data_IF_497830293157
#
_entry.id   IF_497830293157
#
_cell.length_a   1.000
_cell.length_b   1.000
_cell.length_c   1.000
_cell.angle_alpha   90.00
_cell.angle_beta   90.00
_cell.angle_gamma   90.00
#
_symmetry.space_group_name_H-M   'P 1'
#
loop_
_entity.id
_entity.type
_entity.pdbx_description
1 polymer ?
#
# COMPACT_ATOMS: atom_id res chain seq x y z
N UNK A 1 39.18 9.98 -12.04
CA UNK A 1 38.43 11.15 -12.53
C UNK A 1 37.10 10.61 -13.46
N UNK A 2 37.40 9.84 -14.59
CA UNK A 2 35.93 9.34 -15.54
C UNK A 2 34.40 8.39 -14.48
N UNK A 3 35.36 7.63 -13.87
CA UNK A 3 34.58 6.85 -13.00
C UNK A 3 33.36 7.56 -11.80
N UNK A 4 34.25 8.41 -11.42
CA UNK A 4 33.79 9.42 -10.45
C UNK A 4 32.22 10.32 -10.99
N UNK A 5 32.66 10.90 -12.48
CA UNK A 5 32.22 11.83 -13.45
C UNK A 5 30.75 11.27 -13.26
N UNK A 6 31.01 9.83 -13.89
CA UNK A 6 29.85 9.37 -14.52
C UNK A 6 28.76 8.69 -13.24
N UNK A 7 29.33 8.24 -12.09
CA UNK A 7 28.73 7.86 -10.75
C UNK A 7 27.35 8.85 -10.48
N UNK A 8 28.37 10.31 -10.36
CA UNK A 8 27.50 11.41 -10.54
C UNK A 8 26.39 12.22 -11.10
N UNK A 9 26.71 11.63 -12.17
CA UNK A 9 25.69 11.82 -13.25
C UNK A 9 24.23 10.71 -13.39
N UNK A 10 24.64 9.96 -12.82
CA UNK A 10 23.48 8.87 -12.64
C UNK A 10 22.94 8.58 -11.21
N UNK A 11 23.65 9.30 -10.38
CA UNK A 11 23.06 9.83 -9.15
C UNK A 11 21.97 10.99 -8.87
N UNK A 12 22.27 11.85 -10.41
CA UNK A 12 21.65 12.79 -10.43
C UNK A 12 20.49 12.55 -11.25
N UNK A 13 20.98 11.55 -12.09
CA UNK A 13 19.04 10.83 -13.10
C UNK A 13 18.21 10.24 -12.01
N UNK A 14 18.96 9.67 -10.55
CA UNK A 14 17.91 8.59 -10.32
C UNK A 14 17.25 10.03 -9.16
N UNK A 15 17.94 10.85 -9.14
CA UNK A 15 17.23 11.63 -7.92
C UNK A 15 16.44 12.53 -8.85
N UNK A 16 16.54 13.10 -10.11
CA UNK A 16 15.80 13.41 -10.66
C UNK A 16 14.02 12.46 -10.85
N UNK A 17 14.58 11.28 -11.43
CA UNK A 17 13.62 10.08 -11.62
C UNK A 17 12.65 10.68 -10.41
N UNK A 18 13.22 10.26 -8.95
CA UNK A 18 12.58 10.04 -7.97
C UNK A 18 11.65 11.42 -7.19
N UNK A 19 12.15 12.03 -7.97
CA UNK A 19 11.31 13.34 -8.09
C UNK A 19 10.15 13.50 -8.56
N UNK A 20 10.43 13.20 -10.29
CA UNK A 20 9.25 13.09 -11.01
C UNK A 20 7.85 12.12 -10.46
N UNK A 21 8.38 10.98 -9.97
CA UNK A 21 7.65 9.69 -9.79
C UNK A 21 7.06 9.96 -8.26
N UNK A 22 7.97 11.19 -7.17
CA UNK A 22 6.75 11.59 -6.15
C UNK A 22 5.57 12.84 -6.45
N UNK A 23 6.11 13.91 -7.44
CA UNK A 23 5.26 14.36 -7.97
C UNK A 23 3.97 14.02 -8.50
N UNK A 24 4.62 12.87 -9.13
CA UNK A 24 3.23 12.32 -10.14
C UNK A 24 2.18 11.52 -8.97
N UNK A 25 2.86 10.96 -7.93
CA UNK A 25 1.93 10.03 -6.75
C UNK A 25 1.29 11.19 -6.00
N UNK A 26 1.84 12.62 -5.83
CA UNK A 26 0.87 13.19 -5.24
C UNK A 26 -0.22 14.24 -6.00
N UNK A 27 0.27 14.59 -7.18
CA UNK A 27 -0.73 14.53 -7.85
C UNK A 27 -1.88 13.59 -7.98
N UNK A 28 -1.54 11.95 -8.28
CA UNK A 28 -2.62 11.30 -8.30
C UNK A 28 -2.76 10.97 -6.66
N UNK A 29 -2.52 11.29 -5.75
CA UNK A 29 -3.46 11.41 -4.70
C UNK A 29 -4.46 12.83 -4.74
N UNK A 30 -4.32 13.41 -5.12
CA UNK A 30 -4.78 14.97 -5.10
C UNK A 30 -5.90 14.92 -5.88
N UNK A 31 -5.63 14.28 -7.14
CA UNK A 31 -6.82 13.57 -7.79
C UNK A 31 -7.87 12.99 -7.19
N UNK A 32 -7.90 11.75 -6.39
CA UNK A 32 -9.09 10.96 -5.70
C UNK A 32 -8.45 11.14 -3.82
N UNK A 33 -8.34 11.93 -3.61
CA UNK A 33 -7.84 11.73 -1.67
C UNK A 33 -8.53 11.03 -0.81
N UNK A 34 -9.97 10.45 -1.20
CA UNK A 34 -11.08 10.07 -0.37
C UNK A 34 -11.20 8.83 -1.62
N UNK A 35 -10.61 7.80 -1.81
CA UNK A 35 -11.44 7.02 -2.78
C UNK A 35 -12.79 5.82 -2.32
N UNK A 36 -13.51 5.92 -2.66
CA UNK A 36 -15.21 5.48 -2.22
C UNK A 36 -14.44 3.72 -1.62
N UNK A 37 -15.41 2.88 -0.91
CA UNK A 37 -15.38 1.44 -0.65
C UNK A 37 -14.99 0.65 -1.81
N UNK A 38 -15.53 0.91 -2.93
CA UNK A 38 -15.51 0.14 -4.25
C UNK A 38 -14.41 0.10 -4.71
N UNK A 39 -13.84 1.28 -4.80
CA UNK A 39 -12.32 1.34 -5.74
C UNK A 39 -11.14 1.06 -4.74
N UNK A 40 -11.48 1.23 -3.47
CA UNK A 40 -10.53 0.10 -2.57
C UNK A 40 -10.29 -0.94 -2.74
N UNK A 41 -11.80 -1.70 -2.77
CA UNK A 41 -12.14 -3.18 -2.74
C UNK A 41 -11.22 -3.65 -4.13
N UNK A 42 -11.62 -3.25 -4.72
CA UNK A 42 -11.48 -3.08 -6.68
C UNK A 42 -9.41 -3.20 -6.67
N UNK A 43 -9.12 -2.12 -6.01
CA UNK A 43 -7.26 -1.77 -5.69
C UNK A 43 -6.89 -3.30 -5.24
N UNK A 44 -7.64 -3.52 -3.85
CA UNK A 44 -6.83 -4.62 -3.08
C UNK A 44 -6.92 -5.90 -3.75
N UNK A 45 -7.93 -6.08 -4.64
CA UNK A 45 -8.34 -7.36 -5.53
C UNK A 45 -7.52 -8.02 -6.78
N UNK A 46 -7.28 -6.19 -7.25
CA UNK A 46 -5.87 -6.07 -8.34
C UNK A 46 -4.79 -6.46 -7.34
N UNK A 47 -4.06 -5.90 -6.19
CA UNK A 47 -2.91 -6.30 -5.97
C UNK A 47 -2.92 -8.08 -5.22
N UNK A 48 -4.36 -8.39 -4.65
CA UNK A 48 -3.95 -9.82 -4.85
C UNK A 48 -3.64 -10.41 -5.92
N UNK A 49 -4.51 -10.09 -7.19
CA UNK A 49 -4.43 -11.17 -8.29
C UNK A 49 -2.72 -10.65 -8.90
N UNK A 50 -2.22 -10.17 -8.64
CA UNK A 50 -1.06 -9.39 -8.77
C UNK A 50 0.02 -9.97 -8.48
N UNK A 51 -0.28 -10.26 -6.95
CA UNK A 51 0.67 -11.06 -6.06
C UNK A 51 0.64 -12.85 -6.47
N UNK A 52 -0.48 -12.93 -6.53
CA UNK A 52 -0.85 -14.53 -7.04
C UNK A 52 -0.11 -15.02 -8.79
N UNK A 53 -0.44 -13.97 -9.85
CA UNK A 53 0.25 -14.11 -10.78
C UNK A 53 1.75 -14.31 -10.46
N UNK A 54 1.98 -13.79 -9.97
CA UNK A 54 3.85 -13.28 -9.70
C UNK A 54 4.54 -14.18 -8.76
N UNK A 55 3.82 -14.92 -7.94
CA UNK A 55 4.34 -15.54 -6.47
C UNK A 55 6.00 -16.20 -7.40
N UNK A 56 5.88 -17.14 -7.96
CA UNK A 56 7.19 -17.48 -8.35
C UNK A 56 8.34 -16.68 -8.52
N UNK A 57 8.12 -15.80 -9.03
CA UNK A 57 9.13 -14.59 -9.93
C UNK A 57 9.44 -14.31 -7.96
N UNK A 58 8.70 -13.68 -7.65
CA UNK A 58 9.25 -13.39 -6.20
C UNK A 58 9.98 -14.18 -5.17
N UNK A 59 9.45 -15.29 -5.56
CA UNK A 59 10.35 -16.32 -4.60
C UNK A 59 11.81 -16.50 -5.00
N UNK A 60 12.15 -16.37 -6.70
CA UNK A 60 13.03 -16.58 -7.20
C UNK A 60 14.00 -15.03 -7.01
N UNK A 61 13.17 -14.25 -6.84
CA UNK A 61 13.79 -12.88 -6.19
C UNK A 61 14.24 -13.33 -4.89
N UNK A 62 13.10 -13.20 -4.25
CA UNK A 62 13.77 -13.57 -2.59
C UNK A 62 15.21 -14.48 -2.09
N UNK A 63 14.87 -15.73 -2.95
CA UNK A 63 16.09 -16.69 -2.68
C UNK A 63 17.23 -16.34 -3.44
N UNK A 64 17.68 -15.36 -4.30
CA UNK A 64 18.29 -14.89 -4.93
C UNK A 64 19.06 -13.85 -4.33
N UNK A 65 18.31 -13.34 -3.63
CA UNK A 65 18.46 -12.28 -2.38
C UNK A 65 19.08 -12.50 -1.31
N UNK A 66 18.97 -13.24 -0.88
CA UNK A 66 19.12 -14.20 0.67
C UNK A 66 19.89 -15.32 0.61
N UNK A 67 19.82 -15.93 -0.83
CA UNK A 67 20.82 -16.80 -0.55
C UNK A 67 20.86 -18.41 -0.27
N UNK A 68 19.90 -19.07 -0.84
CA UNK A 68 19.58 -20.55 -0.12
C UNK A 68 18.14 -20.22 0.97
N UNK A 69 17.11 -19.19 0.52
CA UNK A 69 15.72 -19.36 1.23
C UNK A 69 15.04 -20.41 0.85
N UNK A 70 14.05 -21.09 1.46
CA UNK A 70 13.84 -22.08 1.10
C UNK A 70 11.89 -21.84 0.32
N UNK A 71 11.60 -22.16 -0.65
CA UNK A 71 10.55 -21.72 -1.54
C UNK A 71 9.56 -21.78 -0.81
N UNK A 72 9.04 -22.99 -0.04
CA UNK A 72 7.98 -23.25 1.07
C UNK A 72 7.96 -21.68 2.21
N UNK A 73 8.90 -21.97 2.54
CA UNK A 73 9.15 -20.47 3.45
C UNK A 73 8.81 -18.98 2.86
N UNK A 74 9.16 -19.05 2.16
CA UNK A 74 8.99 -17.53 1.14
C UNK A 74 7.58 -17.36 0.64
N UNK A 75 7.17 -18.67 0.23
CA UNK A 75 5.40 -18.36 0.04
C UNK A 75 4.75 -18.47 1.53
N UNK A 76 4.95 -18.84 2.21
CA UNK A 76 4.35 -19.01 3.53
C UNK A 76 4.61 -17.64 4.37
N UNK A 77 5.69 -16.87 4.48
CA UNK A 77 5.90 -15.70 5.29
C UNK A 77 5.20 -14.58 4.49
N UNK A 78 5.51 -14.34 3.08
CA UNK A 78 5.37 -13.09 1.82
C UNK A 78 4.15 -13.25 1.40
N UNK A 79 4.02 -13.93 0.73
CA UNK A 79 3.48 -14.51 -0.18
C UNK A 79 1.85 -14.36 0.78
N UNK A 80 1.72 -15.58 1.31
CA UNK A 80 0.18 -15.99 2.31
C UNK A 80 -0.11 -14.93 3.03
N UNK A 81 1.02 -14.31 3.55
CA UNK A 81 0.72 -13.27 4.59
C UNK A 81 0.34 -11.76 4.10
N UNK A 82 1.05 -11.41 2.97
CA UNK A 82 0.09 -11.04 1.84
C UNK A 82 -1.07 -11.02 1.88
N UNK A 83 -1.36 -11.98 1.04
CA UNK A 83 -2.71 -12.49 0.70
C UNK A 83 -3.98 -12.63 1.75
N UNK A 84 -3.21 -13.15 3.20
CA UNK A 84 -4.59 -13.18 3.80
C UNK A 84 -4.57 -11.90 4.65
N UNK A 85 -3.69 -10.85 4.87
CA UNK A 85 -3.35 -9.51 5.18
C UNK A 85 -4.70 -8.49 3.95
N UNK A 86 -4.63 -8.98 3.24
CA UNK A 86 -5.81 -7.86 1.70
C UNK A 86 -7.05 -8.61 2.04
N UNK A 87 -7.06 -10.02 2.49
CA UNK A 87 -8.31 -10.59 2.51
C UNK A 87 -9.18 -10.36 3.77
N UNK A 88 -8.74 -10.18 4.86
CA UNK A 88 -9.01 -9.55 6.27
C UNK A 88 -9.24 -7.92 6.20
N UNK A 89 -8.36 -7.50 5.80
CA UNK A 89 -9.04 -6.00 4.47
C UNK A 89 -9.82 -5.80 3.67
N UNK A 90 -10.11 -6.45 3.34
CA UNK A 90 -11.55 -6.31 2.22
C UNK A 90 -13.04 -7.23 2.89
N UNK A 91 -12.64 -7.96 3.76
CA UNK A 91 -13.35 -8.35 4.85
C UNK A 91 -14.06 -7.47 5.81
N UNK A 92 -13.47 -6.79 6.25
CA UNK A 92 -13.56 -5.43 7.66
C UNK A 92 -13.57 -3.92 7.20
N UNK A 93 -13.29 -3.44 5.82
CA UNK A 93 -12.58 -2.31 5.06
C UNK A 93 -13.94 -1.37 4.71
N UNK A 94 -15.36 -2.19 4.85
CA UNK A 94 -16.38 -1.19 4.85
C UNK A 94 -16.58 -0.54 6.23
N UNK A 95 -16.72 -1.49 7.38
CA UNK A 95 -16.60 -1.07 8.68
C UNK A 95 -15.62 -0.07 9.23
N UNK A 96 -14.86 0.08 8.97
CA UNK A 96 -13.42 0.33 9.49
C UNK A 96 -13.30 2.23 8.53
N UNK A 97 -14.47 2.32 7.56
CA UNK A 97 -14.66 3.64 6.55
C UNK A 97 -15.63 3.94 7.57
N UNK A 98 -16.32 3.79 8.11
CA UNK A 98 -17.77 4.18 8.56
C UNK A 98 -17.60 5.47 9.95
N UNK A 99 -18.23 6.68 9.68
CA UNK A 99 -17.87 7.52 10.80
C UNK A 99 -18.06 6.74 11.91
N UNK A 100 -17.08 6.95 12.98
CA UNK A 100 -16.87 6.32 14.48
C UNK A 100 -17.70 7.61 15.65
N UNK A 101 -19.24 6.96 15.90
CA UNK A 101 -19.82 7.87 17.13
C UNK A 101 -18.81 8.28 18.24
N UNK A 102 -19.14 9.41 18.40
CA UNK A 102 -18.33 9.52 20.08
C UNK A 102 -19.57 9.67 21.09
N UNK A 103 -19.18 10.09 22.59
CA UNK A 103 -20.18 10.04 23.50
C UNK A 103 -20.77 11.63 23.40
N UNK A 104 -22.00 12.00 23.72
CA UNK A 104 -22.44 12.96 24.21
C UNK A 104 -22.49 13.65 25.61
N UNK A 105 -22.01 14.58 26.17
CA UNK A 105 -22.82 14.84 27.69
C UNK A 105 -24.21 14.91 27.15
N UNK A 106 -24.96 14.76 28.39
CA UNK A 106 -26.57 15.10 28.29
C UNK A 106 -26.94 16.60 28.08
N UNK A 107 -25.98 17.72 28.77
CA UNK A 107 -26.15 18.89 28.72
C UNK A 107 -26.56 19.19 27.16
N UNK A 108 -26.07 18.61 26.36
CA UNK A 108 -25.86 19.09 24.42
C UNK A 108 -26.88 18.56 24.02
N UNK A 109 -28.08 17.60 24.51
CA UNK A 109 -29.27 17.04 23.86
C UNK A 109 -29.63 18.55 23.25
N UNK A 110 -30.18 17.97 22.08
CA UNK A 110 -29.87 16.84 20.92
C UNK A 110 -28.92 16.61 20.32
N UNK A 111 -27.68 17.12 20.16
CA UNK A 111 -26.16 17.14 19.91
C UNK A 111 -25.67 15.36 19.43
N UNK A 112 -24.97 15.12 18.60
CA UNK A 112 -24.55 14.04 17.63
C UNK A 112 -22.94 14.45 17.60
N UNK A 113 -22.18 13.10 18.16
CA UNK A 113 -20.53 13.51 17.67
C UNK A 113 -19.96 12.17 16.85
N UNK A 114 -19.67 12.56 16.05
CA UNK A 114 -19.13 11.72 14.93
C UNK A 114 -17.46 12.03 15.07
N UNK A 115 -16.22 11.08 14.72
CA UNK A 115 -14.96 11.03 13.96
C UNK A 115 -14.92 10.11 12.62
N UNK A 116 -14.64 11.07 11.55
CA UNK A 116 -14.37 10.87 10.55
C UNK A 116 -13.08 10.64 10.00
N UNK A 117 -12.02 9.33 9.47
CA UNK A 117 -11.02 9.15 9.33
C UNK A 117 -10.77 9.71 8.24
N UNK A 118 -9.64 10.37 7.56
CA UNK A 118 -9.37 10.81 6.54
C UNK A 118 -7.59 10.44 6.45
N UNK A 119 -7.11 9.82 5.12
CA UNK A 119 -5.77 9.88 4.57
C UNK A 119 -4.94 10.90 4.83
#
# INVERSE_FOLDING_TARGET
>A
MGATVVQLTESKKQIQHTHRVFEDQKKAFRNNPMPSLTERKENLKRLKRALLAHQDRLVEAIDRDFSCRSKDESLIAEVIQSIQGINYTLKNLGDWMKPSKRHVSVLFQPASNKVYYQP
#
